data_IF_261728376614
#
_entry.id   IF_261728376614
#
_cell.length_a   1.000
_cell.length_b   1.000
_cell.length_c   1.000
_cell.angle_alpha   90.00
_cell.angle_beta   90.00
_cell.angle_gamma   90.00
#
_symmetry.space_group_name_H-M   'P 1'
#
loop_
_entity.id
_entity.type
_entity.pdbx_description
1 polymer ?
#
# COMPACT_ATOMS: atom_id res chain seq x y z
N UNK A 1 -11.37 19.74 25.95
CA UNK A 1 -11.96 18.66 25.25
C UNK A 1 -11.09 18.35 24.02
N UNK A 2 -10.98 17.14 24.20
CA UNK A 2 -10.13 16.60 22.68
C UNK A 2 -10.58 17.24 21.22
N UNK A 3 -10.22 17.03 20.48
CA UNK A 3 -10.91 17.14 19.06
C UNK A 3 -10.49 16.36 18.53
N UNK A 4 -9.83 15.38 18.63
CA UNK A 4 -9.94 13.97 18.29
C UNK A 4 -10.87 13.39 17.50
N UNK A 5 -12.02 13.70 17.63
CA UNK A 5 -13.35 12.86 17.57
C UNK A 5 -14.10 13.64 16.05
N UNK A 6 -13.08 14.82 15.58
CA UNK A 6 -13.37 15.57 13.91
C UNK A 6 -12.18 15.50 13.37
N UNK A 7 -11.00 15.17 13.79
CA UNK A 7 -9.92 15.08 13.43
C UNK A 7 -9.47 14.19 12.31
N UNK A 8 -9.81 13.90 10.76
CA UNK A 8 -9.92 12.75 9.85
C UNK A 8 -8.18 11.76 10.28
N UNK A 9 -8.22 10.80 9.96
CA UNK A 9 -7.26 9.74 10.00
C UNK A 9 -6.28 10.41 8.44
N UNK A 10 -5.48 9.67 8.24
CA UNK A 10 -4.42 9.77 6.97
C UNK A 10 -5.31 9.00 6.18
N UNK A 11 -5.02 9.92 5.17
CA UNK A 11 -5.49 9.35 3.70
C UNK A 11 -7.14 9.49 3.44
N UNK A 12 -7.51 10.38 4.58
CA UNK A 12 -9.09 10.14 4.55
C UNK A 12 -9.34 11.52 4.43
N UNK A 13 -10.68 11.20 3.65
CA UNK A 13 -11.27 12.57 2.91
C UNK A 13 -12.70 12.13 2.31
N UNK A 14 -13.43 13.38 2.21
CA UNK A 14 -15.41 13.26 2.40
C UNK A 14 -15.13 12.43 0.66
N UNK A 15 -16.34 11.63 0.49
CA UNK A 15 -15.96 11.16 -0.89
C UNK A 15 -15.95 12.02 -2.11
N UNK A 16 -16.96 12.63 -2.52
CA UNK A 16 -16.60 14.03 -2.65
C UNK A 16 -15.19 14.48 -3.94
N UNK A 17 -14.31 14.55 -2.58
CA UNK A 17 -12.97 14.97 -2.42
C UNK A 17 -12.16 13.52 -3.31
N UNK A 18 -12.17 12.70 -2.78
CA UNK A 18 -12.06 11.33 -2.99
C UNK A 18 -12.07 10.97 -4.31
N UNK A 19 -13.27 11.08 -4.96
CA UNK A 19 -13.77 11.12 -6.52
C UNK A 19 -12.79 11.73 -7.59
N UNK A 20 -12.04 12.78 -6.99
CA UNK A 20 -11.43 14.22 -7.85
C UNK A 20 -10.00 13.67 -7.60
N UNK A 21 -9.61 12.25 -7.12
CA UNK A 21 -8.18 11.93 -6.72
C UNK A 21 -7.84 10.86 -8.19
N UNK A 22 -6.77 11.54 -8.32
CA UNK A 22 -6.16 10.97 -10.10
C UNK A 22 -5.39 10.29 -9.70
N UNK A 23 -5.80 8.76 -9.47
CA UNK A 23 -5.31 7.30 -9.42
C UNK A 23 -6.23 6.43 -9.22
N UNK A 24 -5.99 5.09 -9.89
CA UNK A 24 -6.58 4.10 -9.69
C UNK A 24 -7.57 3.76 -8.60
N UNK A 25 -8.54 3.61 -8.98
CA UNK A 25 -9.96 3.65 -7.89
C UNK A 25 -9.73 2.48 -6.34
N UNK A 26 -9.26 1.67 -6.69
CA UNK A 26 -8.90 0.73 -6.00
C UNK A 26 -7.71 0.87 -4.90
N UNK A 27 -6.74 1.87 -5.52
CA UNK A 27 -5.71 2.65 -4.65
C UNK A 27 -6.23 3.78 -3.47
N UNK A 28 -6.95 4.45 -4.47
CA UNK A 28 -8.31 5.13 -4.08
C UNK A 28 -9.13 5.44 -2.40
N UNK A 29 -9.45 3.50 -2.98
CA UNK A 29 -10.33 3.13 -1.98
C UNK A 29 -9.81 3.03 -0.73
N UNK A 30 -8.22 2.36 -0.79
CA UNK A 30 -7.00 1.50 0.17
C UNK A 30 -6.72 2.76 1.02
N UNK A 31 -5.74 3.83 0.49
CA UNK A 31 -4.97 4.66 0.47
C UNK A 31 -5.89 5.60 0.30
N UNK A 32 -7.15 6.51 -0.18
CA UNK A 32 -7.62 7.39 -0.30
C UNK A 32 -6.49 8.94 -0.63
N UNK A 33 -6.33 10.23 0.01
CA UNK A 33 -5.74 10.57 -1.14
C UNK A 33 -4.16 10.39 -1.27
N UNK A 34 -3.75 9.66 -0.66
CA UNK A 34 -2.29 9.28 -0.49
C UNK A 34 -1.93 8.33 -1.82
N UNK A 35 -3.46 7.79 -2.51
CA UNK A 35 -3.38 6.63 -3.67
C UNK A 35 -2.17 7.25 -4.94
N UNK A 36 -2.58 8.66 -5.39
CA UNK A 36 -1.39 9.28 -6.36
C UNK A 36 0.02 8.98 -6.13
N UNK A 37 0.54 9.36 -4.77
CA UNK A 37 2.00 8.86 -4.09
C UNK A 37 1.79 7.26 -4.49
N UNK A 38 1.29 6.37 -3.92
CA UNK A 38 1.52 4.96 -4.47
C UNK A 38 1.33 4.67 -5.32
N UNK A 39 0.75 4.69 -6.02
CA UNK A 39 0.59 4.77 -7.84
C UNK A 39 1.82 5.40 -8.60
N UNK A 40 2.49 6.24 -8.21
CA UNK A 40 3.63 6.73 -8.40
C UNK A 40 4.84 5.92 -8.25
N UNK A 41 4.69 5.06 -7.33
CA UNK A 41 6.03 4.43 -6.70
C UNK A 41 5.83 2.85 -7.47
N UNK A 42 5.42 2.57 -8.24
CA UNK A 42 5.56 1.46 -9.52
C UNK A 42 4.03 0.78 -9.57
N UNK A 43 4.06 0.30 -10.91
CA UNK A 43 2.61 -0.20 -11.33
C UNK A 43 2.98 -1.84 -11.40
N UNK A 44 4.12 -1.99 -11.09
CA UNK A 44 3.99 -3.60 -11.66
C UNK A 44 3.50 -4.94 -10.56
N UNK A 45 2.96 -5.85 -10.99
CA UNK A 45 2.34 -6.64 -10.06
C UNK A 45 2.97 -7.25 -9.44
N UNK A 46 2.85 -7.09 -7.84
CA UNK A 46 3.84 -7.74 -6.75
C UNK A 46 3.66 -9.73 -7.18
N UNK A 47 2.23 -10.33 -7.30
CA UNK A 47 2.09 -11.57 -8.10
C UNK A 47 1.34 -11.25 -9.32
N UNK A 48 1.52 -12.10 -10.63
CA UNK A 48 0.85 -12.46 -11.09
C UNK A 48 -1.06 -12.53 -11.14
N UNK A 49 -1.87 -11.68 -11.73
CA UNK A 49 -3.14 -11.79 -11.52
C UNK A 49 -3.48 -11.50 -9.89
N UNK A 50 -2.83 -10.76 -9.27
CA UNK A 50 -3.09 -9.68 -7.87
C UNK A 50 -3.25 -8.72 -8.31
N UNK A 51 -4.35 -8.15 -7.51
CA UNK A 51 -4.39 -6.21 -8.17
C UNK A 51 -2.70 -6.07 -6.94
N UNK A 52 -1.93 -6.27 -5.86
CA UNK A 52 -1.24 -5.51 -5.57
C UNK A 52 0.01 -5.14 -6.58
N UNK A 53 0.65 -3.71 -6.41
CA UNK A 53 1.61 -3.88 -7.09
C UNK A 53 2.82 -3.40 -5.88
N UNK A 54 3.96 -2.52 -6.82
CA UNK A 54 5.65 -2.58 -6.47
C UNK A 54 5.68 -1.31 -5.36
N UNK A 55 4.71 -0.45 -5.91
CA UNK A 55 3.96 0.78 -5.17
C UNK A 55 3.70 0.70 -4.03
N UNK A 56 2.66 -0.50 -3.71
CA UNK A 56 2.46 -0.34 -2.40
C UNK A 56 3.12 -0.98 -1.32
N UNK A 57 4.05 -1.79 -1.51
CA UNK A 57 5.21 -2.54 -1.46
C UNK A 57 6.23 -1.23 -0.62
N UNK A 58 6.62 -0.38 -1.23
CA UNK A 58 7.35 0.86 -1.70
C UNK A 58 6.72 1.69 -0.48
N UNK A 59 5.61 1.94 -0.43
CA UNK A 59 4.80 3.07 0.42
C UNK A 59 4.78 2.51 1.27
N UNK A 60 4.49 1.27 1.74
CA UNK A 60 4.93 1.12 2.88
C UNK A 60 5.68 0.75 3.69
N UNK A 61 7.30 0.54 2.89
CA UNK A 61 8.53 0.95 3.80
C UNK A 61 8.71 2.30 3.79
N UNK A 62 8.73 3.19 3.08
CA UNK A 62 8.93 4.47 2.85
C UNK A 62 7.80 5.42 3.80
N UNK A 63 6.61 5.21 4.57
CA UNK A 63 5.54 6.01 4.83
C UNK A 63 5.27 5.55 6.08
N UNK A 64 5.01 3.99 6.10
CA UNK A 64 3.84 3.57 6.81
C UNK A 64 5.00 2.41 8.04
N UNK A 65 6.25 2.39 7.38
CA UNK A 65 7.26 2.06 8.67
C UNK A 65 6.97 0.42 8.25
N UNK A 66 6.96 0.05 7.62
CA UNK A 66 7.14 -1.70 7.08
C UNK A 66 8.84 -2.10 7.60
N UNK A 67 9.02 -2.78 8.37
CA UNK A 67 10.30 -3.76 9.41
C UNK A 67 10.67 -4.53 8.32
N UNK A 68 9.92 -5.48 7.48
CA UNK A 68 10.21 -7.02 7.58
C UNK A 68 9.02 -7.43 6.14
N UNK A 69 9.55 -8.57 5.84
CA UNK A 69 8.84 -9.35 4.58
C UNK A 69 7.20 -9.52 5.08
N UNK A 70 7.09 -10.05 6.34
CA UNK A 70 5.61 -10.12 6.93
C UNK A 70 4.79 -8.95 7.27
N UNK A 71 5.51 -7.67 7.50
CA UNK A 71 4.70 -6.46 7.35
C UNK A 71 3.93 -6.17 6.20
N UNK A 72 4.77 -6.41 5.15
CA UNK A 72 4.78 -6.19 3.92
C UNK A 72 3.35 -7.06 3.24
N UNK A 73 4.25 -8.44 3.83
CA UNK A 73 3.05 -9.70 3.09
C UNK A 73 1.36 -10.30 3.75
N UNK A 74 1.97 -9.75 5.17
CA UNK A 74 0.43 -10.67 5.87
C UNK A 74 -0.19 -8.82 6.22
N UNK A 75 0.48 -7.80 6.36
CA UNK A 75 -0.27 -6.73 7.22
C UNK A 75 -0.64 -5.86 6.16
N UNK A 76 0.04 -5.58 5.32
CA UNK A 76 -0.22 -4.15 4.31
C UNK A 76 -0.57 -4.92 3.19
N UNK A 77 -0.24 -5.50 2.51
CA UNK A 77 -0.97 -6.04 1.10
C UNK A 77 -2.16 -7.81 1.70
N UNK A 78 -1.60 -8.61 2.35
CA UNK A 78 -2.25 -9.63 2.91
C UNK A 78 -2.26 -10.87 1.82
N UNK A 79 -1.17 -11.15 1.08
CA UNK A 79 -0.44 -11.65 -0.04
C UNK A 79 0.02 -13.13 0.49
N UNK A 80 0.54 -12.51 2.08
CA UNK A 80 0.67 -13.86 2.85
C UNK A 80 -0.35 -14.70 3.61
N UNK A 81 -1.41 -14.76 3.17
CA UNK A 81 -2.47 -15.33 3.49
C UNK A 81 -2.30 -16.69 2.87
N UNK A 82 -2.03 -16.80 1.56
CA UNK A 82 -2.06 -17.81 0.43
C UNK A 82 -0.49 -18.35 0.52
N UNK A 83 0.05 -19.41 0.68
CA UNK A 83 1.11 -20.17 0.76
C UNK A 83 2.03 -19.09 -0.70
N UNK A 84 0.94 -20.28 -1.75
CA UNK A 84 1.37 -20.02 -3.40
C UNK A 84 1.86 -18.76 -3.65
N UNK A 85 1.19 -17.56 -3.13
CA UNK A 85 1.18 -16.71 -3.56
C UNK A 85 2.24 -15.75 -2.50
N UNK A 86 2.36 -16.31 -0.80
CA UNK A 86 3.87 -15.68 -0.33
C UNK A 86 4.92 -16.44 -0.87
N UNK A 87 4.56 -17.69 -2.00
CA UNK A 87 6.14 -18.15 -2.44
C UNK A 87 6.61 -16.97 -3.47
N UNK A 88 5.94 -16.31 -4.42
CA UNK A 88 5.86 -15.88 -4.99
C UNK A 88 6.50 -14.26 -4.84
N UNK A 89 5.89 -14.03 -3.81
CA UNK A 89 6.28 -12.66 -3.83
C UNK A 89 7.35 -12.07 -2.29
N UNK A 90 7.86 -13.13 -2.21
CA UNK A 90 9.15 -13.08 -0.83
C UNK A 90 10.23 -12.43 -1.30
N UNK A 91 10.79 -12.79 -2.40
CA UNK A 91 12.01 -12.02 -2.91
C UNK A 91 12.07 -10.68 -3.47
N UNK A 92 10.58 -10.61 -3.89
CA UNK A 92 10.55 -9.27 -4.49
C UNK A 92 10.28 -8.32 -2.99
N UNK A 93 9.58 -8.76 -2.26
CA UNK A 93 9.47 -8.11 -0.46
C UNK A 93 10.62 -8.00 -0.08
N UNK A 94 11.90 -8.84 -0.26
CA UNK A 94 13.13 -8.46 0.36
C UNK A 94 13.70 -7.90 -0.39
N UNK A 95 13.66 -7.76 -1.33
CA UNK A 95 14.53 -6.32 -2.18
C UNK A 95 13.91 -5.00 -2.41
N UNK A 96 12.64 -4.93 -2.18
CA UNK A 96 11.67 -3.63 -1.79
C UNK A 96 12.25 -3.31 -0.43
N UNK A 97 12.58 -4.53 1.08
CA UNK A 97 13.28 -3.72 1.95
C UNK A 97 14.27 -3.39 2.09
N UNK A 98 15.69 -3.84 1.01
CA UNK A 98 16.62 -3.73 1.11
C UNK A 98 17.08 -2.60 0.13
N UNK A 99 16.33 -2.39 -0.32
CA UNK A 99 16.10 -0.47 -1.28
C UNK A 99 15.64 0.53 -0.41
N UNK A 100 16.32 0.64 0.79
CA UNK A 100 16.03 1.95 1.64
C UNK A 100 16.95 3.01 1.49
N UNK A 101 16.41 3.43 0.21
CA UNK A 101 17.00 5.09 -0.43
C UNK A 101 18.65 4.98 0.00
#
# INVERSE_FOLDING_TARGET
>A
RSPTDRLPLVGAAPARALARVDAPARLVHRYGTEAPVVAGLGGEPVVEGRPETVGELRFAVLAEGARSVADLLDRRTRIGLVTAERAAATGLAEAVLAHRG
#
